data_IF_835393421801
#
_entry.id   IF_835393421801
#
_cell.length_a   1.000
_cell.length_b   1.000
_cell.length_c   1.000
_cell.angle_alpha   90.00
_cell.angle_beta   90.00
_cell.angle_gamma   90.00
#
_symmetry.space_group_name_H-M   'P 1'
#
loop_
_entity.id
_entity.type
_entity.pdbx_description
1 polymer ?
#
# COMPACT_ATOMS: atom_id res chain seq x y z
N UNK A 1 -14.95 -3.04 15.04
CA UNK A 1 -14.16 -2.46 14.12
C UNK A 1 -15.44 -2.51 13.50
N UNK A 2 -15.99 -1.04 13.02
CA UNK A 2 -16.97 -0.57 12.59
C UNK A 2 -16.17 -0.14 10.77
N UNK A 3 -17.50 -0.17 10.03
CA UNK A 3 -16.86 -0.16 8.34
C UNK A 3 -16.45 1.29 8.40
N UNK A 4 -15.56 1.42 7.73
CA UNK A 4 -14.46 2.79 7.30
C UNK A 4 -15.03 3.59 6.62
N UNK A 5 -15.48 4.83 7.09
CA UNK A 5 -16.17 5.40 6.13
C UNK A 5 -15.21 5.91 5.17
N UNK A 6 -14.05 5.98 5.45
CA UNK A 6 -12.71 6.69 4.69
C UNK A 6 -12.84 5.79 3.34
N UNK A 7 -12.70 6.63 2.30
CA UNK A 7 -12.23 5.87 1.37
C UNK A 7 -10.70 6.00 1.00
N UNK A 8 -10.47 4.56 0.09
CA UNK A 8 -9.10 3.93 0.09
C UNK A 8 -8.00 5.35 -0.19
N UNK A 9 -7.34 5.80 -1.04
CA UNK A 9 -6.73 7.04 -0.87
C UNK A 9 -6.89 7.91 0.45
N UNK A 10 -8.12 8.44 1.28
CA UNK A 10 -7.37 9.13 2.05
C UNK A 10 -7.63 8.31 3.55
N UNK A 11 -7.35 7.10 3.29
CA UNK A 11 -7.31 6.12 4.31
C UNK A 11 -5.44 5.67 4.29
N UNK A 12 -5.52 5.41 3.07
CA UNK A 12 -3.94 5.24 2.95
C UNK A 12 -2.90 7.01 3.29
N UNK A 13 -3.05 7.73 2.97
CA UNK A 13 -2.97 9.44 3.68
C UNK A 13 -2.72 9.18 5.07
N UNK A 14 -4.18 9.05 5.55
CA UNK A 14 -4.25 8.78 7.01
C UNK A 14 -2.80 7.82 7.80
N UNK A 15 -2.90 7.02 7.10
CA UNK A 15 -1.57 5.86 7.88
C UNK A 15 -0.61 5.76 7.33
N UNK A 16 0.19 6.94 6.41
CA UNK A 16 1.20 7.63 6.06
C UNK A 16 1.54 8.67 6.73
N UNK A 17 0.55 9.26 7.51
CA UNK A 17 0.61 10.10 8.66
C UNK A 17 0.95 9.65 9.94
N UNK A 18 0.44 8.29 10.37
CA UNK A 18 0.95 7.67 11.52
C UNK A 18 2.31 7.34 11.89
N UNK A 19 2.55 7.98 13.32
CA UNK A 19 4.21 7.58 13.63
C UNK A 19 4.34 5.71 13.31
N UNK A 20 5.30 5.82 12.68
CA UNK A 20 5.95 4.21 12.85
C UNK A 20 4.86 3.25 11.60
N UNK A 21 4.27 3.99 10.51
CA UNK A 21 3.72 3.43 9.71
C UNK A 21 4.11 3.59 8.57
N UNK A 22 4.66 4.80 8.04
CA UNK A 22 4.97 5.24 7.31
C UNK A 22 6.66 4.69 7.32
N UNK A 23 7.59 4.45 8.04
CA UNK A 23 8.86 4.30 7.90
C UNK A 23 8.57 2.04 7.88
N UNK A 24 7.71 1.97 8.51
CA UNK A 24 7.57 0.18 7.37
C UNK A 24 7.24 -0.16 6.48
N UNK A 25 6.34 0.79 5.99
CA UNK A 25 6.04 0.46 4.34
C UNK A 25 7.27 0.83 3.82
N UNK A 26 7.72 1.71 4.04
CA UNK A 26 8.97 2.29 3.13
C UNK A 26 10.04 1.05 3.27
N UNK A 27 10.08 0.50 4.38
CA UNK A 27 11.15 -0.81 4.70
C UNK A 27 10.64 -1.58 3.58
N UNK A 28 9.53 -2.24 3.78
CA UNK A 28 8.63 -3.28 2.61
C UNK A 28 9.18 -2.69 1.31
N UNK A 29 9.07 -1.48 0.92
CA UNK A 29 8.86 -0.98 -0.09
C UNK A 29 10.67 -1.20 -0.85
N UNK A 30 11.71 -1.05 0.04
CA UNK A 30 12.87 -0.65 -0.26
C UNK A 30 13.65 -1.79 0.46
N UNK A 31 13.30 -2.45 0.97
CA UNK A 31 13.90 -4.02 1.46
C UNK A 31 13.29 -5.03 0.95
N UNK A 32 12.29 -5.37 0.63
CA UNK A 32 11.62 -6.35 -0.12
C UNK A 32 10.98 -6.39 -0.94
N UNK A 33 10.79 -4.80 -1.64
CA UNK A 33 10.43 -4.68 -3.17
C UNK A 33 8.62 -5.18 -2.99
N UNK A 34 8.19 -4.66 -2.14
CA UNK A 34 7.02 -4.51 -1.46
C UNK A 34 6.21 -4.10 -2.61
N UNK A 35 5.05 -4.65 -3.28
CA UNK A 35 3.84 -3.35 -3.69
C UNK A 35 3.09 -3.29 -2.72
N UNK A 36 3.23 -2.24 -2.22
CA UNK A 36 3.53 -1.47 -0.58
C UNK A 36 1.42 -0.75 -1.11
N UNK A 37 1.37 -1.00 -2.13
CA UNK A 37 -0.34 -0.44 -2.81
C UNK A 37 -1.44 -1.43 -2.75
N UNK A 38 -0.44 -2.89 -3.57
CA UNK A 38 -1.63 -3.94 -2.84
C UNK A 38 -1.56 -4.94 -1.47
N UNK A 39 -0.94 -4.24 -0.66
CA UNK A 39 -0.75 -4.74 0.50
C UNK A 39 -1.94 -3.60 1.06
N UNK A 40 -1.33 -1.85 1.30
CA UNK A 40 -2.48 -1.43 1.73
C UNK A 40 -3.94 -1.54 0.97
N UNK A 41 -4.21 -1.70 0.01
CA UNK A 41 -5.98 -2.16 -0.83
C UNK A 41 -6.03 -3.75 -0.17
N UNK A 42 -5.92 -4.22 0.15
CA UNK A 42 -5.48 -5.57 1.06
C UNK A 42 -6.16 -5.44 2.69
N UNK A 43 -5.23 -4.82 3.17
CA UNK A 43 -5.34 -3.99 4.44
C UNK A 43 -6.84 -3.29 4.30
N UNK A 44 -7.12 -2.05 3.92
CA UNK A 44 -8.43 -1.76 3.35
C UNK A 44 -9.55 -2.44 3.27
N UNK A 45 -9.58 -3.14 2.39
CA UNK A 45 -10.47 -4.49 2.03
C UNK A 45 -11.27 -5.31 3.11
N UNK A 46 -10.07 -5.83 3.65
CA UNK A 46 -10.24 -6.63 5.39
C UNK A 46 -10.88 -5.95 6.11
N UNK A 47 -10.88 -4.51 6.86
CA UNK A 47 -11.21 -3.25 7.39
C UNK A 47 -12.61 -3.30 7.17
N UNK A 48 -12.81 -3.12 5.63
CA UNK A 48 -14.44 -3.23 4.86
C UNK A 48 -14.97 -4.67 5.36
N UNK A 49 -14.49 -5.33 5.65
CA UNK A 49 -14.86 -6.95 5.82
C UNK A 49 -15.51 -7.26 4.56
N UNK A 50 -14.38 -6.70 3.08
CA UNK A 50 -14.62 -7.05 1.77
C UNK A 50 -14.07 -7.74 1.16
N UNK A 51 -13.98 -8.28 0.20
CA UNK A 51 -12.56 -9.36 -0.59
C UNK A 51 -12.68 -9.27 -2.07
N UNK A 52 -12.27 -9.24 -3.02
CA UNK A 52 -11.69 -9.27 -4.59
C UNK A 52 -12.47 -11.01 -4.66
N UNK A 53 -13.00 -11.87 -5.81
CA UNK A 53 -12.83 -12.81 -6.02
C UNK A 53 -11.31 -12.97 -6.70
N UNK A 54 -10.83 -14.41 -6.63
CA UNK A 54 -9.74 -14.52 -7.32
C UNK A 54 -9.83 -13.54 -8.90
N UNK A 55 -10.49 -13.70 -9.68
CA UNK A 55 -10.18 -13.61 -10.90
C UNK A 55 -9.87 -11.58 -11.46
N UNK A 56 -10.74 -11.12 -10.68
CA UNK A 56 -10.70 -9.41 -10.25
C UNK A 56 -9.18 -9.29 -9.34
N UNK A 57 -8.81 -9.92 -9.14
CA UNK A 57 -7.14 -9.87 -7.96
C UNK A 57 -6.38 -10.09 -8.98
N UNK A 58 -6.56 -10.75 -10.43
CA UNK A 58 -5.22 -11.22 -11.46
C UNK A 58 -5.84 -9.86 -12.50
N UNK A 59 -6.85 -9.19 -12.66
CA UNK A 59 -7.24 -8.02 -13.46
C UNK A 59 -6.48 -6.72 -13.01
N UNK A 60 -6.58 -6.88 -10.93
CA UNK A 60 -6.11 -5.49 -10.38
C UNK A 60 -4.42 -5.77 -10.37
N UNK A 61 -3.76 -6.88 -10.68
CA UNK A 61 -2.71 -7.25 -10.68
C UNK A 61 -2.01 -6.75 -12.09
N UNK A 62 -2.47 -6.78 -12.99
CA UNK A 62 -2.08 -6.49 -14.26
C UNK A 62 -2.13 -4.88 -14.23
N UNK A 63 -3.18 -3.90 -13.88
CA UNK A 63 -3.23 -2.72 -14.18
C UNK A 63 -2.21 -2.00 -13.13
N UNK A 64 -2.42 -2.43 -12.01
CA UNK A 64 -1.17 -2.09 -11.00
C UNK A 64 0.35 -2.44 -11.60
N UNK A 65 0.78 -3.65 -12.31
CA UNK A 65 2.29 -4.00 -12.86
C UNK A 65 2.20 -2.43 -13.75
N UNK A 66 1.45 -2.80 -14.77
CA UNK A 66 1.31 -1.61 -15.65
C UNK A 66 1.55 -0.44 -15.51
N UNK A 67 1.03 0.13 -14.28
CA UNK A 67 1.26 1.32 -13.88
C UNK A 67 2.47 1.45 -13.01
N UNK A 68 2.68 0.65 -12.36
CA UNK A 68 3.86 0.77 -10.99
C UNK A 68 4.81 0.49 -11.71
N UNK A 69 5.70 -0.03 -13.21
CA UNK A 69 6.72 -0.16 -14.10
C UNK A 69 6.36 1.24 -14.97
N UNK A 70 5.92 1.31 -15.80
CA UNK A 70 5.79 2.77 -16.15
C UNK A 70 6.02 4.47 -15.42
N UNK A 71 5.90 4.09 -14.11
CA UNK A 71 5.45 5.53 -13.14
C UNK A 71 6.08 5.56 -12.03
N UNK A 72 5.47 4.48 -10.71
CA UNK A 72 5.90 4.27 -10.10
C UNK A 72 7.60 3.97 -9.51
N UNK A 73 8.23 3.13 -10.49
CA UNK A 73 9.24 2.54 -10.26
C UNK A 73 10.55 2.84 -10.64
N UNK A 74 10.61 4.69 -11.99
CA UNK A 74 11.05 5.30 -12.05
C UNK A 74 11.00 6.60 -10.97
N UNK A 75 10.31 6.92 -10.64
CA UNK A 75 10.10 7.64 -9.28
C UNK A 75 10.60 7.40 -8.16
N UNK A 76 10.61 6.20 -7.76
CA UNK A 76 11.11 5.88 -6.56
C UNK A 76 12.64 5.20 -7.06
N UNK A 77 13.23 5.01 -8.12
CA UNK A 77 14.39 4.63 -8.43
C UNK A 77 15.54 6.10 -8.60
N UNK A 78 14.57 7.25 -8.73
CA UNK A 78 14.94 8.81 -9.15
C UNK A 78 15.12 9.10 -7.14
N UNK A 79 14.07 8.49 -6.78
CA UNK A 79 14.62 9.15 -5.01
C UNK A 79 15.20 8.22 -4.46
N UNK A 80 15.66 6.66 -4.51
CA UNK A 80 16.80 6.49 -3.95
C UNK A 80 18.09 6.81 -4.69
N UNK A 81 18.37 7.04 -5.91
CA UNK A 81 19.45 7.43 -6.49
C UNK A 81 20.02 9.07 -5.78
N UNK A 82 19.00 9.61 -5.36
CA UNK A 82 19.06 11.13 -4.72
C UNK A 82 19.69 10.71 -3.07
N UNK A 83 19.14 9.89 -2.03
CA UNK A 83 18.89 9.67 -1.24
C UNK A 83 20.57 9.70 -0.68
N UNK A 84 20.64 9.93 0.65
CA UNK A 84 21.88 9.77 1.56
C UNK A 84 23.21 11.15 0.72
N UNK A 85 22.44 12.29 -0.22
CA UNK A 85 23.47 12.81 -0.86
C UNK A 85 23.16 14.43 -0.42
N UNK A 86 23.64 15.35 0.58
CA UNK A 86 23.13 16.69 1.07
C UNK A 86 22.83 17.56 0.09
N UNK A 87 23.76 17.32 -1.25
CA UNK A 87 23.65 18.39 -2.31
C UNK A 87 22.22 18.09 -2.60
N UNK A 88 21.68 17.00 -3.10
CA UNK A 88 20.18 16.48 -4.07
C UNK A 88 19.47 16.61 -3.06
N UNK A 89 19.54 16.83 -1.76
CA UNK A 89 18.78 17.18 -0.76
C UNK A 89 16.73 17.55 -1.28
N UNK A 90 16.64 18.92 -1.93
CA UNK A 90 15.22 19.70 -2.66
C UNK A 90 14.84 18.68 -3.61
N UNK A 91 15.95 18.36 -4.59
CA UNK A 91 15.56 17.06 -5.69
C UNK A 91 15.19 15.64 -5.14
N UNK A 92 15.61 15.04 -3.55
CA UNK A 92 15.05 14.02 -2.89
C UNK A 92 13.70 14.55 -2.80
N UNK A 93 13.30 15.38 -2.09
CA UNK A 93 12.31 15.57 -1.51
C UNK A 93 11.10 15.58 -2.87
N UNK A 94 11.90 16.18 -4.01
CA UNK A 94 10.60 16.68 -5.03
C UNK A 94 10.51 15.31 -5.62
N UNK A 95 11.62 14.01 -6.24
CA UNK A 95 11.37 12.67 -6.20
C UNK A 95 10.28 11.76 -5.65
N UNK A 96 10.35 12.23 -4.19
CA UNK A 96 9.60 11.27 -3.01
C UNK A 96 8.08 11.96 -3.21
N UNK A 97 8.07 13.26 -3.54
CA UNK A 97 6.53 13.97 -3.56
C UNK A 97 5.89 13.73 -4.95
N UNK A 98 6.42 13.27 -6.20
CA UNK A 98 6.10 12.98 -7.26
C UNK A 98 5.94 11.41 -6.91
N UNK A 99 6.74 10.13 -6.80
CA UNK A 99 6.12 9.00 -6.23
C UNK A 99 5.16 8.98 -5.15
N UNK A 100 4.86 9.63 -4.06
CA UNK A 100 3.94 9.47 -3.50
C UNK A 100 2.40 10.43 -4.17
N UNK A 101 2.43 11.25 -4.90
CA UNK A 101 1.88 11.24 -5.77
C UNK A 101 1.37 10.41 -6.97
N UNK A 102 2.29 9.70 -7.67
CA UNK A 102 1.86 8.73 -8.66
C UNK A 102 1.13 7.67 -8.10
N UNK A 103 1.47 6.99 -6.42
CA UNK A 103 1.13 6.13 -5.71
C UNK A 103 -0.63 6.40 -5.54
N UNK A 104 -0.54 7.45 -4.77
CA UNK A 104 -2.40 7.86 -4.68
C UNK A 104 -3.27 8.48 -5.57
N UNK A 105 -2.46 8.51 -6.45
CA UNK A 105 -3.23 8.50 -8.26
C UNK A 105 -3.68 7.29 -8.69
N UNK A 106 -2.84 6.22 -8.43
CA UNK A 106 -3.56 4.80 -8.48
C UNK A 106 -3.99 4.46 -7.81
N UNK A 107 -4.31 4.55 -5.92
CA UNK A 107 -5.25 4.31 -5.06
C UNK A 107 -6.62 4.32 -5.52
N UNK A 108 -6.70 5.98 -5.86
CA UNK A 108 -7.59 7.04 -6.26
C UNK A 108 -8.13 6.16 -7.42
N UNK A 109 -7.59 5.55 -8.53
CA UNK A 109 -7.81 4.50 -9.82
C UNK A 109 -8.66 3.45 -9.12
N UNK A 110 -7.62 2.54 -8.44
CA UNK A 110 -8.19 1.52 -7.86
C UNK A 110 -9.50 1.44 -6.66
N UNK A 111 -9.48 2.37 -6.14
CA UNK A 111 -10.82 2.69 -5.72
C UNK A 111 -12.00 3.01 -6.57
N UNK A 112 -11.70 3.58 -7.81
CA UNK A 112 -13.11 4.02 -8.58
C UNK A 112 -13.24 2.59 -9.45
N UNK A 113 -12.01 1.44 -9.76
CA UNK A 113 -12.17 0.32 -10.18
C UNK A 113 -13.22 -0.58 -9.44
N UNK A 114 -13.02 -0.51 -7.80
CA UNK A 114 -13.18 -1.18 -7.09
C UNK A 114 -15.35 -0.92 -6.76
N UNK A 115 -15.52 0.44 -6.72
CA UNK A 115 -16.80 0.82 -6.62
C UNK A 115 -17.52 0.10 -8.08
N UNK A 116 -16.75 -0.69 -8.96
CA UNK A 116 -17.49 -0.85 -9.66
C UNK A 116 -17.19 -2.67 -10.06
N UNK A 117 -16.81 -3.11 -8.98
CA UNK A 117 -16.10 -4.88 -8.81
C UNK A 117 -17.70 -5.66 -7.91
N UNK A 118 -17.58 -6.75 -8.45
CA UNK A 118 -18.41 -7.74 -7.02
C UNK A 118 -17.63 -7.91 -5.92
N UNK A 119 -18.02 -7.06 -4.98
CA UNK A 119 -17.20 -7.37 -3.59
C UNK A 119 -18.01 -9.03 -3.00
N UNK A 120 -17.04 -9.34 -2.47
CA UNK A 120 -17.56 -10.66 -1.45
C UNK A 120 -17.05 -10.51 -0.20
N UNK A 121 -17.80 -11.18 0.75
CA UNK A 121 -17.22 -11.16 2.41
C UNK A 121 -16.45 -12.45 2.83
N UNK A 122 -14.99 -11.70 3.39
CA UNK A 122 -13.81 -13.02 3.32
C UNK A 122 -13.40 -12.78 4.58
N UNK A 123 -12.66 -13.01 5.16
CA UNK A 123 -11.53 -13.17 6.13
C UNK A 123 -9.97 -12.43 5.68
N UNK A 124 -9.08 -11.86 6.61
CA UNK A 124 -8.05 -11.33 6.23
C UNK A 124 -7.21 -12.27 5.52
N UNK A 125 -7.17 -13.08 5.94
CA UNK A 125 -6.16 -13.97 5.42
C UNK A 125 -6.34 -14.73 3.80
N UNK A 126 -7.12 -14.53 3.17
CA UNK A 126 -7.72 -14.79 1.90
C UNK A 126 -7.98 -13.00 1.08
N UNK A 127 -7.58 -12.03 1.53
CA UNK A 127 -7.21 -10.81 1.18
C UNK A 127 -5.68 -11.03 1.36
N UNK A 128 -4.89 -11.21 1.91
CA UNK A 128 -3.53 -11.45 1.79
C UNK A 128 -2.88 -12.34 1.27
N UNK A 129 -3.67 -13.14 0.57
CA UNK A 129 -2.83 -14.51 -0.14
C UNK A 129 -3.24 -14.29 -1.66
N UNK A 130 -4.39 -13.24 -1.89
CA UNK A 130 -4.54 -12.73 -2.97
C UNK A 130 -4.09 -11.68 -3.40
N UNK A 131 -3.90 -10.84 -2.93
CA UNK A 131 -3.23 -9.47 -3.35
C UNK A 131 -1.78 -8.83 -2.97
N UNK A 132 -0.98 -10.11 -1.94
CA UNK A 132 0.54 -10.21 -1.29
C UNK A 132 0.91 -11.12 -2.44
N UNK A 133 1.66 -10.74 -4.03
CA UNK A 133 2.76 -11.45 -4.27
C UNK A 133 3.72 -12.32 -3.77
N UNK A 134 4.03 -13.62 -3.58
CA UNK A 134 5.44 -14.26 -2.89
C UNK A 134 5.19 -15.14 -1.56
N UNK A 135 6.12 -15.70 -1.17
CA UNK A 135 6.46 -16.31 0.23
C UNK A 135 6.41 -15.25 1.20
N UNK A 136 5.52 -14.94 2.27
CA UNK A 136 5.70 -13.83 3.82
C UNK A 136 6.81 -14.79 4.74
N UNK A 137 7.97 -14.79 4.46
CA UNK A 137 9.08 -14.87 5.11
C UNK A 137 9.89 -13.86 5.40
N UNK A 138 10.91 -14.39 6.39
CA UNK A 138 11.75 -13.69 6.49
C UNK A 138 11.57 -12.29 6.78
N UNK A 139 12.77 -11.21 6.68
CA UNK A 139 12.47 -9.44 6.66
C UNK A 139 11.32 -9.34 6.17
N UNK A 140 10.47 -9.52 5.38
CA UNK A 140 9.39 -9.37 4.95
C UNK A 140 8.08 -9.38 6.16
N UNK A 141 7.92 -10.75 6.66
CA UNK A 141 7.29 -11.13 7.49
C UNK A 141 7.31 -10.40 8.94
N UNK A 142 8.44 -10.70 9.29
CA UNK A 142 9.03 -9.47 10.18
C UNK A 142 8.30 -7.99 10.34
N UNK A 143 8.56 -7.27 9.06
CA UNK A 143 7.69 -5.87 8.33
C UNK A 143 6.43 -5.68 8.71
N UNK A 144 5.29 -6.69 7.89
CA UNK A 144 4.51 -7.21 7.90
C UNK A 144 3.93 -7.15 9.62
N UNK A 145 4.22 -7.95 10.29
CA UNK A 145 3.68 -8.26 11.37
C UNK A 145 4.08 -6.93 12.49
N UNK A 146 5.12 -6.10 12.38
CA UNK A 146 5.46 -5.11 12.92
C UNK A 146 4.12 -3.76 12.44
N UNK A 147 4.06 -4.38 11.14
CA UNK A 147 2.94 -3.00 10.54
C UNK A 147 1.77 -3.59 11.15
N UNK A 148 1.08 -4.73 11.44
CA UNK A 148 0.16 -5.48 11.55
C UNK A 148 0.07 -4.81 13.32
N UNK A 149 0.57 -4.89 14.06
CA UNK A 149 1.11 -4.26 15.69
C UNK A 149 0.80 -2.87 15.37
N UNK A 150 1.25 -2.01 14.45
CA UNK A 150 1.29 -0.69 14.07
C UNK A 150 -0.31 -0.03 13.88
N UNK A 151 -1.11 -0.62 13.11
CA UNK A 151 -2.43 -0.64 12.98
C UNK A 151 -3.18 -0.72 13.81
N UNK A 152 -3.37 -1.80 14.72
CA UNK A 152 -3.56 -2.23 15.59
C UNK A 152 -3.95 -0.96 16.81
N UNK A 153 -2.49 -0.81 17.26
CA UNK A 153 -2.59 0.33 18.03
C UNK A 153 -3.21 1.57 17.82
N UNK A 154 -3.28 1.85 16.34
CA UNK A 154 -3.80 3.15 15.91
C UNK A 154 -5.51 3.02 15.77
N UNK A 155 -5.53 1.96 15.34
CA UNK A 155 -7.25 1.35 15.09
C UNK A 155 -7.76 1.60 16.54
N UNK A 156 -7.15 0.98 17.49
CA UNK A 156 -7.56 0.75 18.97
C UNK A 156 -7.75 2.61 19.87
N UNK A 157 -6.95 3.58 18.99
CA UNK A 157 -6.95 4.64 19.64
C UNK A 157 -8.23 5.49 18.94
N UNK A 158 -8.90 4.88 18.02
CA UNK A 158 -9.80 5.85 17.72
C UNK A 158 -11.17 4.97 18.18
N UNK A 159 -10.96 4.61 18.87
CA UNK A 159 -12.72 3.91 19.22
C UNK A 159 -12.56 4.54 20.96
#
# INVERSE_FOLDING_TARGET
MSKTTIGLPQWAQWLYARPGAAPLLLALQDECDEDVLLLLLTIWLWLQRCALPAPQWQALHLQQAAWRDAVILPAREARRGLAGDPQSQALYQIAKQAEVEAELSQLARLAVWLERSELTAAGLQQCLAAGCIGQMDGRRAELVEQLALCLERQLSSLQ
#
